data_IF_881941563039
#
_entry.id   IF_881941563039
#
_cell.length_a   1.000
_cell.length_b   1.000
_cell.length_c   1.000
_cell.angle_alpha   90.00
_cell.angle_beta   90.00
_cell.angle_gamma   90.00
#
_symmetry.space_group_name_H-M   'P 1'
#
loop_
_entity.id
_entity.type
_entity.pdbx_description
1 polymer ?
#
# COMPACT_ATOMS: atom_id res chain seq x y z
N UNK A 1 10.26 0.22 -19.44
CA UNK A 1 9.51 -0.92 -19.24
C UNK A 1 9.52 -2.16 -18.16
N UNK A 2 8.94 -2.33 -17.36
CA UNK A 2 8.85 -3.63 -16.84
C UNK A 2 8.40 -4.68 -17.37
N UNK A 3 9.54 -5.63 -17.47
CA UNK A 3 9.28 -7.13 -18.16
C UNK A 3 9.08 -8.36 -17.38
N UNK A 4 7.74 -8.62 -18.09
CA UNK A 4 7.41 -10.01 -16.97
C UNK A 4 7.67 -11.05 -17.86
N UNK A 5 8.76 -12.02 -17.34
CA UNK A 5 9.10 -12.81 -18.01
C UNK A 5 8.09 -14.37 -17.15
N UNK A 6 9.08 -15.68 -17.98
CA UNK A 6 8.92 -16.82 -17.61
C UNK A 6 7.87 -17.34 -16.07
N UNK A 7 6.87 -18.25 -15.84
CA UNK A 7 6.55 -18.57 -15.07
C UNK A 7 7.24 -19.36 -14.38
N UNK A 8 7.41 -19.83 -13.09
CA UNK A 8 7.47 -20.69 -11.84
C UNK A 8 6.82 -21.21 -11.17
N UNK A 9 6.84 -22.52 -10.85
CA UNK A 9 6.37 -23.00 -9.58
C UNK A 9 6.59 -22.31 -8.40
N UNK A 10 6.18 -22.73 -7.49
CA UNK A 10 5.87 -21.89 -6.03
C UNK A 10 7.60 -22.20 -5.66
N UNK A 11 7.26 -24.06 -5.18
CA UNK A 11 8.11 -24.76 -4.59
C UNK A 11 9.96 -24.75 -5.60
N UNK A 12 9.81 -24.33 -6.98
CA UNK A 12 10.98 -24.38 -7.54
C UNK A 12 11.75 -22.57 -6.98
N UNK A 13 10.70 -21.80 -6.98
CA UNK A 13 11.47 -20.32 -6.19
C UNK A 13 11.77 -20.32 -4.99
N UNK A 14 11.26 -21.41 -4.31
CA UNK A 14 11.60 -21.20 -2.80
C UNK A 14 13.08 -22.04 -3.12
N UNK A 15 13.26 -23.49 -3.76
CA UNK A 15 14.59 -24.12 -3.68
C UNK A 15 16.07 -23.29 -4.44
N UNK A 16 15.14 -22.07 -5.14
CA UNK A 16 16.45 -21.19 -5.69
C UNK A 16 16.94 -20.36 -5.09
N UNK A 17 15.88 -19.85 -4.35
CA UNK A 17 16.24 -19.00 -3.00
C UNK A 17 16.78 -19.51 -1.87
N UNK A 18 16.54 -20.97 -1.44
CA UNK A 18 17.58 -21.40 -0.12
C UNK A 18 16.53 -21.36 1.11
N UNK A 19 16.49 -22.06 1.73
CA UNK A 19 15.58 -22.15 2.87
C UNK A 19 16.00 -21.12 4.72
N UNK A 20 17.77 -20.92 4.40
CA UNK A 20 18.55 -20.12 5.15
C UNK A 20 18.18 -19.11 4.67
N UNK A 21 17.80 -17.99 3.38
CA UNK A 21 17.36 -16.99 3.49
C UNK A 21 15.92 -16.98 3.31
N UNK A 22 15.09 -17.84 3.38
CA UNK A 22 13.53 -17.39 4.10
C UNK A 22 13.35 -17.84 5.10
N UNK A 23 14.18 -18.44 5.89
CA UNK A 23 13.72 -19.06 7.42
C UNK A 23 13.89 -17.61 8.16
N UNK A 24 14.64 -16.77 7.34
CA UNK A 24 15.03 -15.84 8.39
C UNK A 24 13.63 -14.80 8.78
N UNK A 25 14.15 -13.86 10.06
CA UNK A 25 12.92 -12.79 10.87
C UNK A 25 13.16 -11.64 10.00
N UNK A 26 14.46 -10.88 9.32
CA UNK A 26 14.20 -9.64 8.26
C UNK A 26 14.99 -9.81 7.78
N UNK A 27 15.38 -8.77 6.56
CA UNK A 27 15.90 -8.35 5.25
C UNK A 27 17.38 -7.35 5.63
N UNK A 28 17.57 -7.26 7.10
CA UNK A 28 18.37 -6.64 7.37
C UNK A 28 19.71 -7.23 7.65
N UNK A 29 21.27 -6.28 7.34
CA UNK A 29 22.28 -7.00 8.19
C UNK A 29 23.13 -7.75 7.40
N UNK A 30 23.02 -8.70 6.52
CA UNK A 30 23.97 -9.59 5.72
C UNK A 30 23.84 -8.99 3.89
N UNK A 31 25.26 -9.03 3.71
CA UNK A 31 25.87 -8.46 2.56
C UNK A 31 25.25 -10.45 1.60
N UNK A 32 25.08 -11.00 1.03
CA UNK A 32 25.32 -12.19 0.11
C UNK A 32 25.41 -11.91 -1.81
N UNK A 33 25.67 -12.78 -2.23
CA UNK A 33 25.43 -12.99 -3.77
C UNK A 33 24.69 -12.87 -4.16
N UNK A 34 23.97 -12.41 -5.13
CA UNK A 34 23.20 -12.07 -6.08
C UNK A 34 22.96 -14.24 -6.78
N UNK A 35 21.97 -15.05 -6.55
CA UNK A 35 21.67 -15.19 -7.33
C UNK A 35 21.49 -15.54 -9.08
N UNK A 36 21.85 -16.07 -10.00
CA UNK A 36 21.60 -16.34 -11.23
C UNK A 36 20.33 -17.08 -12.29
N UNK A 37 19.26 -16.40 -12.23
CA UNK A 37 18.52 -17.02 -12.35
C UNK A 37 17.84 -16.76 -14.47
N UNK A 38 17.99 -17.53 -14.89
CA UNK A 38 17.51 -17.35 -16.65
C UNK A 38 18.79 -16.38 -16.93
N UNK A 39 19.90 -16.42 -16.39
CA UNK A 39 20.55 -15.47 -16.99
C UNK A 39 21.13 -13.99 -16.42
N UNK A 40 20.11 -13.40 -15.05
CA UNK A 40 19.66 -12.52 -14.76
C UNK A 40 20.00 -12.38 -13.35
N UNK A 41 20.51 -11.46 -12.53
CA UNK A 41 20.99 -11.21 -10.99
C UNK A 41 19.36 -11.35 -10.40
N UNK A 42 19.42 -12.43 -9.15
CA UNK A 42 18.16 -11.98 -8.37
C UNK A 42 18.46 -11.93 -6.85
N UNK A 43 18.00 -11.19 -6.26
CA UNK A 43 19.05 -10.57 -4.72
C UNK A 43 18.06 -11.88 -3.88
N UNK A 44 18.60 -13.30 -3.99
CA UNK A 44 17.53 -14.10 -2.37
C UNK A 44 17.12 -13.44 -1.13
N UNK A 45 17.94 -12.97 -0.92
CA UNK A 45 17.69 -11.94 0.67
C UNK A 45 16.08 -10.70 0.06
N UNK A 46 15.10 -11.00 0.92
CA UNK A 46 13.68 -10.29 0.64
C UNK A 46 12.07 -10.70 1.34
N UNK A 47 12.25 -9.41 2.18
CA UNK A 47 10.75 -9.81 3.34
C UNK A 47 9.83 -10.30 2.22
N UNK A 48 9.39 -10.41 1.02
CA UNK A 48 8.94 -10.65 0.23
C UNK A 48 8.86 -12.25 0.09
N UNK A 49 9.89 -12.66 0.02
CA UNK A 49 10.26 -14.33 -0.12
C UNK A 49 9.90 -15.06 1.34
N UNK A 50 10.43 -14.51 2.59
CA UNK A 50 10.03 -14.52 3.44
C UNK A 50 8.75 -14.65 3.58
N UNK A 51 8.05 -13.64 3.31
CA UNK A 51 6.46 -13.27 4.09
C UNK A 51 6.00 -14.57 3.31
N UNK A 52 6.09 -14.83 1.90
CA UNK A 52 5.18 -15.90 1.04
C UNK A 52 5.56 -17.11 1.56
N UNK A 53 7.01 -17.52 2.03
CA UNK A 53 7.48 -18.63 2.82
C UNK A 53 6.78 -19.19 3.84
N UNK A 54 6.97 -17.97 4.63
CA UNK A 54 6.20 -18.22 6.38
C UNK A 54 4.75 -18.22 6.40
N UNK A 55 4.47 -16.91 5.83
CA UNK A 55 3.24 -16.77 6.04
C UNK A 55 2.14 -17.73 5.02
N UNK A 56 3.03 -17.84 3.81
CA UNK A 56 1.95 -19.06 3.15
C UNK A 56 1.40 -17.60 1.51
N UNK A 57 1.02 -18.06 0.65
CA UNK A 57 0.52 -17.47 -0.62
C UNK A 57 -0.59 -16.46 -0.64
N UNK A 58 -1.52 -17.14 0.11
CA UNK A 58 -2.57 -16.71 0.08
C UNK A 58 -2.86 -15.29 1.30
N UNK A 59 -3.71 -14.55 0.49
CA UNK A 59 -3.88 -13.40 0.88
C UNK A 59 -5.26 -13.56 2.25
N UNK A 60 -4.73 -12.74 3.41
CA UNK A 60 -5.23 -12.83 4.61
C UNK A 60 -6.56 -12.52 4.84
N UNK A 61 -6.89 -11.36 3.71
CA UNK A 61 -8.55 -10.67 3.56
C UNK A 61 -9.44 -11.52 2.67
N UNK A 62 -9.49 -11.93 1.24
CA UNK A 62 -9.65 -12.43 0.40
C UNK A 62 -9.78 -14.02 0.36
N UNK A 63 -8.85 -14.55 0.82
CA UNK A 63 -8.36 -15.41 0.51
C UNK A 63 -7.65 -16.10 -0.87
N UNK A 64 -7.44 -15.07 -1.67
CA UNK A 64 -7.49 -14.93 -3.46
C UNK A 64 -5.82 -15.71 -2.99
N UNK A 65 -5.22 -17.05 -3.88
CA UNK A 65 -4.32 -17.21 -3.65
C UNK A 65 -3.43 -17.37 -4.84
N UNK A 66 -2.06 -17.04 -4.29
CA UNK A 66 -0.91 -16.81 -5.08
C UNK A 66 0.08 -18.50 -5.96
N UNK A 67 -0.30 -18.52 -7.17
CA UNK A 67 -0.42 -19.77 -7.47
C UNK A 67 1.19 -20.28 -7.59
N UNK A 68 1.89 -18.86 -8.67
CA UNK A 68 2.99 -18.94 -9.44
C UNK A 68 3.78 -17.59 -9.51
N UNK A 69 4.80 -17.72 -9.28
CA UNK A 69 6.33 -16.21 -9.37
C UNK A 69 6.24 -16.36 -11.07
N UNK A 70 6.25 -15.32 -11.53
CA UNK A 70 7.15 -14.72 -12.88
C UNK A 70 8.33 -13.31 -12.33
N UNK A 71 9.51 -13.97 -12.98
CA UNK A 71 10.78 -13.02 -12.67
C UNK A 71 10.31 -11.77 -13.36
N UNK A 72 10.63 -10.72 -12.21
CA UNK A 72 9.99 -9.44 -13.20
C UNK A 72 11.43 -7.93 -13.10
N UNK A 73 11.26 -7.66 -13.83
CA UNK A 73 12.53 -6.36 -13.31
C UNK A 73 12.50 -5.09 -14.89
N UNK A 74 13.44 -3.82 -14.74
CA UNK A 74 13.84 -3.42 -15.86
C UNK A 74 14.29 -3.91 -16.96
N UNK A 75 14.12 -3.38 -18.21
CA UNK A 75 14.97 -3.32 -19.37
C UNK A 75 15.99 -3.28 -19.65
N UNK A 76 16.46 -1.94 -18.61
CA UNK A 76 17.93 -1.28 -18.46
C UNK A 76 18.72 -1.95 -17.34
N UNK A 77 18.62 -2.99 -16.47
CA UNK A 77 19.18 -3.69 -15.42
C UNK A 77 19.45 -5.26 -15.51
N UNK A 78 20.49 -5.52 -15.24
CA UNK A 78 20.05 -7.67 -14.94
C UNK A 78 19.52 -7.57 -13.68
N UNK A 79 19.35 -6.81 -12.84
CA UNK A 79 18.77 -7.24 -11.94
C UNK A 79 17.07 -7.83 -12.23
N UNK A 80 16.66 -8.97 -11.56
CA UNK A 80 15.24 -8.96 -11.23
C UNK A 80 15.07 -9.74 -10.21
N UNK A 81 13.75 -9.54 -9.96
CA UNK A 81 13.34 -10.22 -9.02
C UNK A 81 11.58 -11.10 -9.19
N UNK A 82 11.58 -12.07 -8.09
CA UNK A 82 10.40 -12.66 -8.79
C UNK A 82 9.10 -11.91 -8.14
N UNK A 83 8.28 -12.12 -8.95
CA UNK A 83 6.78 -11.53 -8.40
C UNK A 83 5.97 -12.46 -7.73
N UNK A 84 5.18 -13.07 -7.14
CA UNK A 84 3.85 -13.90 -6.56
C UNK A 84 2.66 -13.78 -7.89
N UNK A 85 2.24 -14.23 -8.40
CA UNK A 85 0.80 -13.87 -8.85
C UNK A 85 -0.50 -15.46 -8.44
N UNK A 86 -1.55 -14.67 -8.38
CA UNK A 86 -2.73 -15.17 -8.33
C UNK A 86 -3.09 -16.06 -9.94
N UNK A 87 -4.04 -16.76 -10.48
CA UNK A 87 -4.15 -17.22 -11.68
C UNK A 87 -4.39 -16.27 -12.75
N UNK A 88 -5.11 -15.18 -11.85
CA UNK A 88 -6.18 -13.87 -13.08
C UNK A 88 -5.47 -12.91 -12.93
N UNK A 89 -3.84 -13.20 -12.80
CA UNK A 89 -2.64 -12.03 -13.20
C UNK A 89 -2.88 -11.16 -11.45
N UNK A 90 -4.07 -11.06 -10.91
CA UNK A 90 -3.63 -10.45 -9.61
C UNK A 90 -1.94 -10.53 -8.40
N UNK A 91 -1.39 -9.98 -8.70
CA UNK A 91 -0.57 -9.31 -7.65
C UNK A 91 -0.83 -9.81 -6.11
N UNK A 92 0.24 -10.43 -6.23
CA UNK A 92 0.53 -11.01 -4.51
C UNK A 92 1.41 -9.94 -3.71
N UNK A 93 1.32 -9.50 -2.83
CA UNK A 93 2.08 -8.71 -2.22
C UNK A 93 2.24 -9.14 -0.57
N UNK A 94 3.60 -8.47 0.17
CA UNK A 94 3.98 -8.59 1.44
C UNK A 94 3.22 -7.09 2.47
N UNK A 95 2.57 -7.27 3.12
CA UNK A 95 2.04 -6.46 4.07
C UNK A 95 2.25 -6.11 5.22
N UNK A 96 2.78 -4.69 5.93
CA UNK A 96 2.50 -4.60 6.82
C UNK A 96 1.40 -4.97 8.23
N UNK A 97 1.13 -5.65 8.98
CA UNK A 97 0.23 -5.81 9.72
C UNK A 97 -0.20 -4.51 10.48
N UNK A 98 0.96 -3.73 11.09
CA UNK A 98 0.97 -2.53 12.04
C UNK A 98 1.86 -1.90 10.97
N UNK A 99 1.33 -1.04 10.32
CA UNK A 99 1.35 -0.30 9.46
C UNK A 99 2.81 0.75 9.68
N UNK A 100 3.79 0.79 8.37
CA UNK A 100 5.24 1.25 8.56
C UNK A 100 5.14 3.30 9.12
N UNK A 101 3.64 3.38 8.58
CA UNK A 101 3.56 5.24 8.98
C UNK A 101 3.20 5.08 10.39
N UNK A 102 2.79 4.04 11.34
CA UNK A 102 2.32 3.80 12.82
C UNK A 102 3.71 2.99 13.80
N UNK A 103 4.51 2.81 13.42
CA UNK A 103 5.87 2.27 13.37
C UNK A 103 6.09 0.73 13.60
N UNK A 104 5.30 0.06 12.70
CA UNK A 104 5.39 -0.75 12.32
C UNK A 104 6.96 -1.59 11.67
N UNK A 105 7.45 -2.46 12.20
CA UNK A 105 8.67 -2.95 11.94
C UNK A 105 9.04 -3.47 10.74
N UNK A 106 10.07 -3.84 9.91
CA UNK A 106 10.37 -4.75 9.00
C UNK A 106 10.76 -6.01 9.70
N UNK A 107 10.10 -7.03 10.30
CA UNK A 107 10.22 -8.53 10.59
C UNK A 107 9.25 -9.43 10.35
N UNK A 108 9.32 -10.19 9.96
CA UNK A 108 7.98 -11.29 9.53
C UNK A 108 6.94 -11.55 10.63
N UNK A 109 7.27 -11.58 11.83
CA UNK A 109 6.10 -11.20 12.84
C UNK A 109 5.16 -10.16 12.27
N UNK A 110 5.29 -9.12 12.31
CA UNK A 110 4.58 -7.63 10.94
C UNK A 110 4.33 -7.83 10.00
N UNK A 111 4.49 -8.85 9.33
CA UNK A 111 4.30 -9.27 7.70
C UNK A 111 2.99 -10.45 7.29
N UNK A 112 2.30 -10.15 6.12
CA UNK A 112 1.23 -10.86 5.67
C UNK A 112 0.83 -10.97 4.51
N UNK A 113 0.37 -11.97 4.10
CA UNK A 113 0.29 -11.99 2.58
C UNK A 113 -1.03 -11.13 2.13
N UNK A 114 -1.16 -10.47 1.62
CA UNK A 114 -2.38 -9.59 0.84
C UNK A 114 -2.05 -9.16 -0.88
N UNK A 115 -3.29 -9.77 -1.49
CA UNK A 115 -3.51 -9.23 -2.55
C UNK A 115 -3.34 -7.64 -3.33
N UNK A 116 -3.05 -7.35 -4.45
CA UNK A 116 -2.83 -5.89 -4.26
C UNK A 116 -3.92 -5.09 -3.99
N UNK A 117 -5.14 -5.57 -4.36
CA UNK A 117 -6.57 -4.87 -4.23
C UNK A 117 -6.81 -4.81 -2.70
N UNK A 118 -6.66 -6.13 -1.65
CA UNK A 118 -6.91 -5.79 -0.39
C UNK A 118 -6.04 -4.96 0.15
N UNK A 119 -4.41 -5.08 0.06
CA UNK A 119 -3.60 -4.45 0.95
C UNK A 119 -4.23 -2.53 -0.33
N UNK A 120 -4.67 -2.25 -1.16
CA UNK A 120 -4.53 -0.48 -1.48
C UNK A 120 -5.93 -0.33 -0.66
N UNK A 121 -7.27 -1.31 -0.47
CA UNK A 121 -8.22 -0.81 0.42
C UNK A 121 -7.69 -0.64 1.80
N UNK A 122 -6.54 -1.71 2.62
CA UNK A 122 -6.33 -1.39 3.93
C UNK A 122 -5.57 0.00 4.25
N UNK A 123 -4.37 -0.26 2.96
CA UNK A 123 -4.00 1.19 2.78
C UNK A 123 -3.01 1.10 4.15
N UNK A 124 -2.92 2.32 5.46
CA UNK A 124 -2.15 2.40 6.66
C UNK A 124 -3.08 1.50 7.91
N UNK A 125 -4.50 1.28 7.65
CA UNK A 125 -5.54 0.93 9.17
C UNK A 125 -4.95 -0.31 9.62
N UNK A 126 -5.00 0.01 10.44
CA UNK A 126 -4.95 -1.02 11.39
C UNK A 126 -5.62 -1.31 12.78
N UNK A 127 -6.39 -2.10 13.21
CA UNK A 127 -7.56 -1.71 14.32
C UNK A 127 -6.71 -1.64 15.43
N UNK A 128 -7.71 -0.62 15.81
CA UNK A 128 -7.57 0.32 17.12
C UNK A 128 -7.18 1.76 16.73
N UNK A 129 -6.89 1.84 15.49
CA UNK A 129 -5.79 3.01 15.16
C UNK A 129 -7.15 3.47 13.92
N UNK A 130 -8.54 3.53 13.88
CA UNK A 130 -8.75 3.79 12.78
C UNK A 130 -8.52 5.48 12.35
N UNK A 131 -9.02 5.50 11.42
CA UNK A 131 -8.59 6.46 10.22
C UNK A 131 -9.90 8.12 10.51
N UNK A 132 -9.72 8.60 10.95
CA UNK A 132 -10.72 9.86 11.21
C UNK A 132 -10.34 10.81 9.66
N UNK A 133 -11.37 10.70 9.35
CA UNK A 133 -11.93 11.25 7.70
C UNK A 133 -12.40 12.64 8.30
N UNK A 134 -12.07 14.04 7.50
CA UNK A 134 -12.69 14.97 7.41
C UNK A 134 -13.84 15.13 6.07
N UNK A 135 -14.98 15.15 6.13
CA UNK A 135 -15.54 15.09 4.98
C UNK A 135 -16.12 16.28 4.67
N UNK A 136 -15.70 16.63 3.28
CA UNK A 136 -15.48 18.18 2.26
C UNK A 136 -16.26 17.84 1.40
N UNK A 137 -17.13 19.18 0.90
CA UNK A 137 -17.57 18.36 -0.42
C UNK A 137 -17.40 19.49 -1.23
N UNK A 138 -16.92 18.86 -2.92
CA UNK A 138 -16.46 19.62 -3.67
C UNK A 138 -17.23 20.81 -4.78
N UNK A 139 -16.92 21.48 -5.47
CA UNK A 139 -18.07 22.49 -6.10
C UNK A 139 -19.37 21.54 -6.79
N UNK A 140 -18.89 20.27 -7.26
CA UNK A 140 -20.32 19.89 -7.84
C UNK A 140 -21.15 18.72 -6.67
N UNK A 141 -20.79 19.15 -5.47
CA UNK A 141 -21.01 18.37 -4.12
C UNK A 141 -20.93 17.33 -4.05
N UNK A 142 -19.71 16.44 -4.27
CA UNK A 142 -19.66 15.34 -4.35
C UNK A 142 -18.62 15.67 -3.00
N UNK A 143 -18.87 14.60 -2.14
CA UNK A 143 -18.15 14.03 -0.72
C UNK A 143 -16.82 13.82 -0.92
N UNK A 144 -15.69 14.45 -0.42
CA UNK A 144 -14.02 14.10 -0.17
C UNK A 144 -13.81 13.91 1.36
N UNK A 145 -13.22 12.99 1.15
CA UNK A 145 -12.31 12.68 2.41
C UNK A 145 -11.31 13.35 2.83
N UNK A 146 -10.48 13.73 3.47
CA UNK A 146 -9.41 14.06 4.14
C UNK A 146 -8.96 13.25 5.35
N UNK A 147 -7.79 12.60 5.44
CA UNK A 147 -6.99 11.98 6.71
C UNK A 147 -6.46 12.93 7.80
N UNK A 148 -6.26 14.53 7.30
CA UNK A 148 -6.00 15.45 8.50
C UNK A 148 -7.00 16.90 7.75
N UNK A 149 -7.32 17.49 8.57
CA UNK A 149 -7.19 19.03 8.85
C UNK A 149 -6.68 20.03 8.01
N UNK A 150 -5.33 19.48 8.06
CA UNK A 150 -4.05 20.13 7.52
C UNK A 150 -4.24 19.46 5.45
N UNK A 151 -4.75 18.34 5.40
CA UNK A 151 -4.99 18.16 3.91
C UNK A 151 -6.48 18.71 3.57
N UNK A 152 -7.30 19.01 4.01
CA UNK A 152 -8.70 19.51 3.95
C UNK A 152 -7.91 21.30 3.62
N UNK A 153 -7.46 21.56 4.44
CA UNK A 153 -7.19 23.19 4.10
C UNK A 153 -6.36 23.17 2.45
N UNK A 154 -4.96 22.58 2.87
CA UNK A 154 -4.51 22.35 1.80
C UNK A 154 -5.35 22.10 0.33
N UNK A 155 -6.18 21.28 0.73
CA UNK A 155 -6.77 20.82 -0.77
C UNK A 155 -8.11 22.29 -1.25
N UNK A 156 -8.97 22.63 0.20
CA UNK A 156 -9.37 24.22 0.12
C UNK A 156 -8.32 25.33 -0.59
N UNK A 157 -7.58 25.39 -0.24
CA UNK A 157 -6.77 26.22 -0.44
C UNK A 157 -5.98 26.13 -1.90
N UNK A 158 -5.58 25.04 -2.22
CA UNK A 158 -5.29 24.85 -3.52
C UNK A 158 -5.99 25.27 -5.08
N UNK A 159 -7.03 24.67 -4.70
CA UNK A 159 -8.50 24.60 -5.49
C UNK A 159 -9.18 26.33 -5.68
N UNK A 160 -8.84 26.77 -3.92
CA UNK A 160 -8.96 28.45 -4.12
C UNK A 160 -7.94 29.13 -5.86
N UNK A 161 -6.79 28.92 -5.13
CA UNK A 161 -5.87 29.37 -6.07
C UNK A 161 -5.78 28.89 -7.61
N UNK A 162 -6.61 28.58 -7.68
CA UNK A 162 -7.06 27.69 -9.28
C UNK A 162 -7.64 28.71 -10.38
N UNK A 163 -8.60 29.46 -9.91
CA UNK A 163 -9.25 30.51 -10.41
C UNK A 163 -8.76 31.92 -10.39
N UNK A 164 -8.55 32.72 -11.30
CA UNK A 164 -8.29 33.80 -11.57
C UNK A 164 -9.83 35.07 -11.19
N UNK A 165 -9.31 35.19 -9.79
CA UNK A 165 -10.48 35.60 -9.18
C UNK A 165 -9.92 36.94 -8.59
N UNK A 166 -10.71 38.12 -8.60
CA UNK A 166 -10.97 39.67 -8.21
C UNK A 166 -10.27 39.49 -6.60
N UNK A 167 -9.71 40.40 -5.85
CA UNK A 167 -9.76 40.35 -4.33
C UNK A 167 -11.54 40.42 -3.61
N UNK A 168 -12.17 40.80 -4.46
CA UNK A 168 -13.66 40.44 -3.17
C UNK A 168 -14.02 38.66 -3.27
N UNK A 169 -14.03 38.38 -4.61
CA UNK A 169 -14.01 36.22 -5.12
C UNK A 169 -13.25 35.96 -3.97
N UNK A 170 -11.84 36.66 -3.53
CA UNK A 170 -11.18 35.90 -2.46
C UNK A 170 -11.32 36.35 -1.02
N UNK A 171 -12.12 37.32 -1.13
CA UNK A 171 -12.46 37.50 0.91
C UNK A 171 -13.36 36.73 0.76
N UNK A 172 -14.54 36.61 0.27
CA UNK A 172 -15.78 35.68 -0.02
C UNK A 172 -15.58 34.07 0.10
N UNK A 173 -14.19 33.79 -0.73
CA UNK A 173 -14.09 32.23 -0.32
C UNK A 173 -12.82 32.02 0.75
N UNK A 174 -12.23 32.91 1.48
CA UNK A 174 -11.63 32.76 2.57
C UNK A 174 -12.29 32.42 3.64
N UNK A 175 -13.73 33.52 3.51
CA UNK A 175 -14.77 33.60 4.71
C UNK A 175 -15.47 32.14 4.27
N UNK A 176 -15.82 31.73 3.71
CA UNK A 176 -16.38 30.53 3.24
C UNK A 176 -15.57 29.61 3.92
N UNK A 177 -14.80 29.38 3.55
CA UNK A 177 -13.53 28.43 4.23
C UNK A 177 -13.50 28.34 5.39
N UNK A 178 -13.26 29.48 5.67
CA UNK A 178 -13.24 29.40 7.07
C UNK A 178 -14.58 29.10 8.24
N UNK A 179 -15.85 29.34 7.44
CA UNK A 179 -17.10 29.04 8.27
C UNK A 179 -17.29 27.55 8.08
N UNK A 180 -17.08 26.92 7.21
CA UNK A 180 -16.48 25.05 6.70
C UNK A 180 -15.75 24.77 7.91
N UNK A 181 -14.78 24.96 8.25
CA UNK A 181 -13.98 24.60 8.86
C UNK A 181 -14.46 25.23 10.12
N UNK A 182 -14.53 26.25 10.72
CA UNK A 182 -15.36 26.51 11.95
C UNK A 182 -17.05 25.63 12.10
N UNK A 183 -17.37 25.30 11.16
CA UNK A 183 -18.23 24.06 11.16
C UNK A 183 -18.45 22.66 11.83
N UNK A 184 -16.89 22.28 11.34
CA UNK A 184 -16.49 20.87 11.15
C UNK A 184 -15.94 21.06 12.75
N UNK A 185 -15.47 21.86 13.40
CA UNK A 185 -15.00 22.48 14.12
C UNK A 185 -15.68 22.17 15.75
N UNK A 186 -16.96 22.98 15.34
CA UNK A 186 -18.27 23.07 16.27
C UNK A 186 -18.67 21.99 16.12
N UNK A 187 -19.31 21.05 15.00
CA UNK A 187 -20.50 20.34 15.34
C UNK A 187 -19.58 18.24 15.21
N UNK A 188 -18.17 18.96 15.41
CA UNK A 188 -17.59 17.27 15.62
C UNK A 188 -18.28 16.18 14.46
N UNK A 189 -18.22 16.94 13.49
CA UNK A 189 -18.34 16.47 11.59
C UNK A 189 -16.96 15.33 11.39
N UNK A 190 -16.38 14.85 12.29
CA UNK A 190 -15.66 13.88 12.02
C UNK A 190 -16.35 12.42 11.84
N UNK A 191 -16.68 11.89 10.41
CA UNK A 191 -17.21 10.66 10.18
C UNK A 191 -15.93 9.60 10.52
N UNK A 192 -16.14 8.89 11.23
CA UNK A 192 -15.70 7.69 11.00
C UNK A 192 -15.93 6.88 9.82
N UNK A 193 -15.37 7.16 8.41
CA UNK A 193 -15.27 6.43 7.26
C UNK A 193 -14.53 5.41 7.18
N UNK A 194 -15.19 4.06 7.20
CA UNK A 194 -14.90 2.95 6.65
C UNK A 194 -13.60 2.47 7.73
N UNK A 195 -14.17 1.83 8.96
CA UNK A 195 -13.81 0.48 9.56
C UNK A 195 -13.27 -0.51 8.18
N UNK A 196 -11.86 -0.46 7.52
CA UNK A 196 -11.76 -1.63 6.73
C UNK A 196 -12.24 -2.95 7.67
N UNK A 197 -13.00 -3.62 7.24
CA UNK A 197 -13.66 -4.70 8.13
C UNK A 197 -13.71 -6.30 7.11
N UNK A 198 -13.45 -7.37 7.48
CA UNK A 198 -13.94 -8.30 6.64
C UNK A 198 -14.99 -8.47 5.99
N UNK A 199 -16.25 -7.64 6.14
CA UNK A 199 -17.61 -7.99 6.65
C UNK A 199 -18.11 -6.64 4.99
N UNK A 200 -16.92 -5.89 4.87
CA UNK A 200 -17.20 -4.56 3.76
C UNK A 200 -16.81 -5.58 2.27
N UNK A 201 -16.48 -6.28 2.20
CA UNK A 201 -15.73 -7.14 0.81
C UNK A 201 -17.06 -7.31 -0.41
#
# INVERSE_FOLDING_TARGET
MVIEQKRYEIADVFNLIGEEYLNRNNDAGQSTSNIVVDGFDVHPISLRYMTFYQKGTKCVCCGKEGTHFRLCGYENTNRRHFNLYAEDGTLMTKDHILPKSKGGLNRISNMQTMCTNCNSEKGSYYPGHEKEYIIGRNQEGKEIAFSSIEKAVCHLVNNSMKKKNTKAEWASRAINITLQLLHVIETGECYHNRIWTKEMR
#
